data_IF_482420654335
#
_entry.id   IF_482420654335
#
_cell.length_a   1.000
_cell.length_b   1.000
_cell.length_c   1.000
_cell.angle_alpha   90.00
_cell.angle_beta   90.00
_cell.angle_gamma   90.00
#
_symmetry.space_group_name_H-M   'P 1'
#
loop_
_entity.id
_entity.type
_entity.pdbx_description
1 polymer ?
#
# COMPACT_ATOMS: atom_id res chain seq x y z
N UNK A 1 -18.13 -13.44 12.95
CA UNK A 1 -17.84 -11.89 13.73
C UNK A 1 -16.37 -11.65 13.76
N UNK A 2 -15.94 -10.53 12.90
CA UNK A 2 -14.46 -10.25 13.09
C UNK A 2 -14.15 -10.00 14.39
N UNK A 3 -13.21 -10.11 15.60
CA UNK A 3 -12.87 -10.00 16.97
C UNK A 3 -12.67 -8.34 16.79
N UNK A 4 -13.13 -8.00 17.62
CA UNK A 4 -12.75 -5.79 17.86
C UNK A 4 -11.41 -6.22 17.47
N UNK A 5 -10.42 -6.55 18.04
CA UNK A 5 -9.33 -6.51 17.91
C UNK A 5 -8.55 -6.43 16.33
N UNK A 6 -8.97 -7.33 14.99
CA UNK A 6 -8.94 -7.35 13.74
C UNK A 6 -9.35 -5.99 13.02
N UNK A 7 -10.57 -5.61 13.93
CA UNK A 7 -11.32 -4.39 13.22
C UNK A 7 -10.33 -3.12 13.47
N UNK A 8 -9.97 -2.87 14.43
CA UNK A 8 -8.60 -2.13 15.43
C UNK A 8 -7.57 -2.03 14.13
N UNK A 9 -6.95 -3.42 14.46
CA UNK A 9 -5.80 -3.42 13.70
C UNK A 9 -6.25 -3.03 12.10
N UNK A 10 -7.21 -3.66 11.20
CA UNK A 10 -7.53 -3.29 9.86
C UNK A 10 -7.55 -1.71 9.98
N UNK A 11 -8.11 -0.73 10.57
CA UNK A 11 -8.34 0.74 10.60
C UNK A 11 -6.97 1.32 10.89
N UNK A 12 -5.97 0.91 11.44
CA UNK A 12 -4.91 1.16 11.37
C UNK A 12 -4.10 0.90 9.95
N UNK A 13 -3.88 -0.47 9.89
CA UNK A 13 -3.16 -0.17 9.01
C UNK A 13 -3.77 0.16 7.53
N UNK A 14 -5.25 0.43 7.21
CA UNK A 14 -5.32 1.35 6.33
C UNK A 14 -5.02 2.73 6.49
N UNK A 15 -5.09 3.64 7.12
CA UNK A 15 -3.91 4.81 8.17
C UNK A 15 -2.87 5.05 7.76
N UNK A 16 -2.33 3.98 8.03
CA UNK A 16 -1.26 3.87 7.73
C UNK A 16 -0.53 3.67 6.09
N UNK A 17 -1.52 2.91 5.36
CA UNK A 17 -0.85 3.02 3.97
C UNK A 17 -1.51 4.50 3.08
N UNK A 18 -2.37 4.90 3.72
CA UNK A 18 -3.17 5.94 2.66
C UNK A 18 -1.96 7.35 3.65
N UNK A 19 -1.55 7.45 4.38
CA UNK A 19 -0.48 8.33 5.01
C UNK A 19 1.05 8.07 4.02
N UNK A 20 1.42 6.59 3.58
CA UNK A 20 2.91 6.49 2.98
C UNK A 20 2.46 7.22 1.55
N UNK A 21 0.97 6.81 1.23
CA UNK A 21 0.71 7.28 -0.14
C UNK A 21 0.71 8.82 -0.31
N UNK A 22 0.36 9.75 0.74
CA UNK A 22 -0.08 11.06 0.58
C UNK A 22 1.64 11.46 0.74
N UNK A 23 2.68 10.59 1.68
CA UNK A 23 3.97 11.68 1.31
C UNK A 23 4.56 10.88 0.21
N UNK A 24 4.21 9.87 -0.47
CA UNK A 24 5.27 9.62 -1.49
C UNK A 24 4.89 10.69 -2.84
N UNK A 25 3.50 10.74 -2.90
CA UNK A 25 2.64 11.85 -3.73
C UNK A 25 3.20 12.89 -3.83
N UNK A 26 4.04 13.44 -2.80
CA UNK A 26 4.64 14.64 -2.56
C UNK A 26 6.32 14.55 -2.74
N UNK A 27 7.19 13.70 -1.85
CA UNK A 27 8.23 13.85 -2.03
C UNK A 27 8.94 12.47 -2.98
N UNK A 28 8.42 11.82 -3.96
CA UNK A 28 9.45 10.95 -4.45
C UNK A 28 8.17 10.30 -5.84
N UNK A 29 9.04 11.47 -6.73
CA UNK A 29 8.26 10.99 -7.96
C UNK A 29 8.33 9.65 -8.76
N UNK A 30 9.17 9.35 -8.38
CA UNK A 30 9.35 8.06 -9.38
C UNK A 30 8.72 6.79 -8.30
N UNK A 31 8.87 6.99 -7.36
CA UNK A 31 8.29 6.14 -6.81
C UNK A 31 6.20 5.99 -7.17
N UNK A 32 5.96 7.02 -7.15
CA UNK A 32 4.40 7.30 -7.42
C UNK A 32 4.07 7.08 -9.08
N UNK A 33 5.54 7.27 -9.84
CA UNK A 33 5.26 6.27 -11.17
C UNK A 33 5.19 5.19 -11.17
N UNK A 34 5.58 4.44 -10.36
CA UNK A 34 6.01 3.05 -9.77
C UNK A 34 5.05 2.15 -9.74
N UNK A 35 4.18 3.21 -8.83
CA UNK A 35 3.08 2.70 -7.93
C UNK A 35 1.86 2.70 -9.08
N UNK A 36 1.29 3.88 -10.02
CA UNK A 36 0.85 4.19 -10.99
C UNK A 36 1.01 3.37 -12.05
N UNK A 37 1.85 2.37 -12.55
CA UNK A 37 2.41 1.21 -13.28
C UNK A 37 1.65 -0.03 -12.69
N UNK A 38 2.41 0.18 -11.31
CA UNK A 38 1.04 -1.35 -10.87
C UNK A 38 -0.56 -1.02 -10.84
N UNK A 39 -0.75 0.12 -10.38
CA UNK A 39 -2.20 0.09 -10.33
C UNK A 39 -2.55 -0.14 -11.83
N UNK A 40 -2.57 0.21 -12.95
CA UNK A 40 -2.44 -0.10 -14.12
C UNK A 40 -2.67 -1.42 -14.46
N UNK A 41 -1.33 -2.22 -14.32
CA UNK A 41 -0.94 -3.35 -14.38
C UNK A 41 -2.12 -4.32 -13.64
N UNK A 42 -2.73 -4.01 -12.67
CA UNK A 42 -3.75 -4.73 -11.58
C UNK A 42 -4.46 -4.47 -11.26
N UNK A 43 -4.86 -3.02 -11.87
CA UNK A 43 -6.85 -2.67 -11.72
C UNK A 43 -7.10 -2.69 -9.99
N UNK A 44 -6.37 -1.79 -9.12
CA UNK A 44 -6.29 -1.78 -8.09
C UNK A 44 -5.93 -0.62 -7.64
N UNK A 45 -6.39 -0.46 -6.28
CA UNK A 45 -6.70 1.14 -5.41
C UNK A 45 -4.93 1.46 -5.31
N UNK A 46 -4.83 2.66 -5.06
CA UNK A 46 -2.69 2.89 -4.81
C UNK A 46 -2.69 2.05 -3.57
N UNK A 47 -3.58 2.08 -2.31
CA UNK A 47 -3.40 1.38 -0.91
C UNK A 47 -3.09 -0.05 -1.43
N UNK A 48 -3.80 -1.07 -2.74
CA UNK A 48 -3.35 -2.23 -2.99
C UNK A 48 -1.86 -2.51 -3.87
N UNK A 49 -1.71 -1.66 -4.78
CA UNK A 49 -0.79 -1.41 -5.04
C UNK A 49 0.71 -0.87 -4.29
N UNK A 50 0.57 -0.03 -3.22
CA UNK A 50 1.00 0.05 -1.96
C UNK A 50 1.26 -1.70 -1.19
N UNK A 51 0.33 -1.83 -0.70
CA UNK A 51 0.27 -2.86 -0.56
C UNK A 51 0.88 -4.24 -1.10
N UNK A 52 1.06 -4.14 -2.27
CA UNK A 52 1.47 -5.73 -2.97
C UNK A 52 3.27 -5.22 -3.50
N UNK A 53 3.32 -4.23 -3.59
CA UNK A 53 5.13 -3.75 -3.89
C UNK A 53 6.11 -4.01 -2.62
N UNK A 54 5.21 -3.82 -1.18
CA UNK A 54 5.69 -3.99 0.17
C UNK A 54 5.44 -5.81 -0.32
N UNK A 55 4.79 -6.55 -0.32
CA UNK A 55 4.77 -8.13 -0.28
C UNK A 55 5.83 -9.03 -1.36
N UNK A 56 5.54 -8.46 -2.07
CA UNK A 56 6.25 -8.74 -3.45
C UNK A 56 8.17 -8.18 -3.10
N UNK A 57 8.12 -7.00 -2.53
CA UNK A 57 10.11 -6.68 -2.11
C UNK A 57 9.75 -7.86 -0.51
N UNK A 58 9.60 -8.38 0.57
CA UNK A 58 9.48 -9.01 1.40
C UNK A 58 9.26 -10.30 0.80
N UNK A 59 8.80 -10.69 -0.11
CA UNK A 59 9.43 -12.00 -0.85
C UNK A 59 11.07 -12.36 -1.56
N UNK A 60 11.53 -11.22 -1.81
CA UNK A 60 12.89 -11.34 -2.26
C UNK A 60 14.22 -10.87 -1.23
N UNK A 61 13.51 -10.99 0.05
CA UNK A 61 14.39 -10.91 1.15
C UNK A 61 14.48 -12.21 1.80
N UNK A 62 13.55 -13.46 1.70
CA UNK A 62 13.84 -14.82 2.02
C UNK A 62 15.26 -15.07 1.01
#
# INVERSE_FOLDING_TARGET
MPNARQKATNTYRNKALANIALVISHTEPEVLDALNKIIAHKDCSKAMAIKTALVEYANTLD
#
